data_IF_470140400739
#
_entry.id   IF_470140400739
#
_cell.length_a   1.000
_cell.length_b   1.000
_cell.length_c   1.000
_cell.angle_alpha   90.00
_cell.angle_beta   90.00
_cell.angle_gamma   90.00
#
_symmetry.space_group_name_H-M   'P 1'
#
loop_
_entity.id
_entity.type
_entity.pdbx_description
1 polymer ?
#
# COMPACT_ATOMS: atom_id res chain seq x y z
N UNK A 1 31.93 -1.64 -5.95
CA UNK A 1 32.05 -1.53 -4.56
C UNK A 1 33.52 -0.56 -4.71
N UNK A 2 33.12 0.69 -3.83
CA UNK A 2 34.74 1.48 -3.57
C UNK A 2 35.60 1.13 -2.84
N UNK A 3 35.20 0.54 -1.88
CA UNK A 3 35.66 -0.20 -0.75
C UNK A 3 36.23 -1.77 -0.61
N UNK A 4 36.85 -1.90 -0.33
CA UNK A 4 36.96 -3.72 -0.47
C UNK A 4 36.88 -4.12 0.78
N UNK A 5 36.18 -3.61 2.37
CA UNK A 5 35.83 -4.69 3.19
C UNK A 5 34.33 -4.95 3.25
N UNK A 6 33.58 -4.00 2.33
CA UNK A 6 32.31 -4.47 1.98
C UNK A 6 31.50 -3.26 2.76
N UNK A 7 30.19 -3.16 2.91
CA UNK A 7 29.44 -2.42 3.53
C UNK A 7 28.07 -2.67 4.12
N UNK A 8 27.80 -1.96 4.84
CA UNK A 8 26.00 -2.08 5.32
C UNK A 8 25.41 -0.94 4.63
N UNK A 9 24.39 -1.20 4.34
CA UNK A 9 23.41 0.04 3.75
C UNK A 9 22.03 -0.32 4.37
N UNK A 10 21.22 0.56 4.93
CA UNK A 10 19.90 0.71 4.99
C UNK A 10 19.22 1.81 4.04
N UNK A 11 18.32 1.42 3.68
CA UNK A 11 16.97 1.29 2.61
C UNK A 11 15.45 1.63 3.31
N UNK A 12 14.93 2.49 3.00
CA UNK A 12 13.62 2.90 3.69
C UNK A 12 12.80 3.36 2.87
N UNK A 13 11.55 2.98 2.97
CA UNK A 13 10.28 3.38 2.13
C UNK A 13 9.44 4.15 3.20
N UNK A 14 9.73 4.92 4.12
CA UNK A 14 9.13 5.23 4.72
C UNK A 14 7.67 6.22 4.61
N UNK A 15 7.51 6.43 3.68
CA UNK A 15 6.17 7.15 3.02
C UNK A 15 5.27 5.84 3.19
N UNK A 16 5.38 5.02 2.80
CA UNK A 16 4.50 3.54 3.13
C UNK A 16 3.41 4.03 4.05
N UNK A 17 4.54 4.33 5.29
CA UNK A 17 3.74 4.18 6.66
C UNK A 17 2.64 5.59 7.18
N UNK A 18 3.18 7.06 6.26
CA UNK A 18 2.69 7.91 6.51
C UNK A 18 1.65 7.90 5.23
N UNK A 19 1.40 7.59 4.31
CA UNK A 19 0.28 7.24 3.55
C UNK A 19 -0.45 5.88 4.17
N UNK A 20 -0.23 5.20 5.05
CA UNK A 20 -1.93 4.65 5.96
C UNK A 20 -1.57 5.00 6.77
N UNK A 21 -1.40 6.32 7.36
CA UNK A 21 -1.80 6.22 8.55
C UNK A 21 -2.69 7.95 8.13
N UNK A 22 -2.40 8.27 6.89
CA UNK A 22 -3.62 9.03 5.78
C UNK A 22 -4.87 8.42 5.60
N UNK A 23 -5.16 6.91 5.74
CA UNK A 23 -5.87 5.91 5.06
C UNK A 23 -6.12 6.12 4.04
N UNK A 24 -4.85 6.45 2.49
CA UNK A 24 -4.61 6.74 1.69
C UNK A 24 -4.11 5.39 1.33
N UNK A 25 -4.62 4.05 0.94
CA UNK A 25 -4.38 3.01 0.55
C UNK A 25 -3.54 3.05 -1.21
N UNK A 26 -4.01 3.63 -1.84
CA UNK A 26 -3.61 3.69 -3.50
C UNK A 26 -2.05 3.97 -3.21
N UNK A 27 -1.78 5.32 -2.58
CA UNK A 27 -0.45 5.67 -2.45
C UNK A 27 0.50 4.91 -1.49
N UNK A 28 -0.24 4.21 -0.52
CA UNK A 28 0.90 3.03 0.28
C UNK A 28 1.32 2.06 -0.65
N UNK A 29 0.19 1.79 -1.56
CA UNK A 29 0.18 0.39 -2.72
C UNK A 29 2.07 0.85 -3.02
N UNK A 30 1.27 2.75 -3.56
CA UNK A 30 2.18 3.07 -5.04
C UNK A 30 3.46 3.34 -4.66
N UNK A 31 3.79 3.72 -3.04
CA UNK A 31 5.35 3.42 -2.17
C UNK A 31 5.88 2.62 -2.17
N UNK A 32 4.83 1.23 -1.52
CA UNK A 32 5.56 0.14 -1.71
C UNK A 32 5.86 -0.93 -3.21
N UNK A 33 5.78 -0.24 -4.35
CA UNK A 33 6.45 -0.45 -5.48
C UNK A 33 7.31 0.38 -5.52
N UNK A 34 7.19 1.37 -5.56
CA UNK A 34 8.57 2.16 -5.35
C UNK A 34 10.01 1.64 -4.07
N UNK A 35 9.47 1.09 -3.21
CA UNK A 35 10.47 -0.04 -2.71
C UNK A 35 10.74 -0.92 -3.35
N UNK A 36 9.76 -1.90 -4.01
CA UNK A 36 10.00 -3.13 -4.76
C UNK A 36 11.01 -2.50 -5.69
N UNK A 37 11.25 -1.45 -6.57
CA UNK A 37 12.32 -1.18 -7.38
C UNK A 37 13.37 -0.81 -6.79
N UNK A 38 13.79 -0.08 -5.98
CA UNK A 38 14.91 0.17 -4.97
C UNK A 38 15.38 -1.23 -4.65
N UNK A 39 14.63 -2.34 -4.16
CA UNK A 39 15.41 -3.32 -3.87
C UNK A 39 15.63 -4.60 -5.09
N UNK A 40 14.81 -4.19 -6.51
CA UNK A 40 15.02 -4.94 -7.68
C UNK A 40 16.56 -3.87 -8.48
N UNK A 41 16.65 -2.94 -7.93
CA UNK A 41 18.20 -2.24 -7.99
C UNK A 41 19.52 -3.12 -7.26
N UNK A 42 18.97 -3.37 -5.80
CA UNK A 42 19.86 -3.76 -5.58
C UNK A 42 20.46 -4.95 -5.36
N UNK A 43 19.60 -6.01 -6.03
CA UNK A 43 19.74 -7.23 -6.88
C UNK A 43 20.29 -7.33 -7.45
N UNK A 44 20.34 -6.29 -8.75
CA UNK A 44 20.84 -6.04 -9.65
C UNK A 44 22.58 -5.31 -9.63
N UNK A 45 22.83 -5.19 -8.41
CA UNK A 45 23.71 -3.97 -8.46
C UNK A 45 25.12 -4.98 -7.56
N UNK A 46 24.29 -5.72 -6.62
CA UNK A 46 25.34 -6.59 -5.97
C UNK A 46 25.03 -8.49 -6.66
N UNK A 47 26.10 -9.05 -6.05
CA UNK A 47 26.25 -10.74 -5.83
C UNK A 47 25.70 -11.35 -4.56
N UNK A 48 24.78 -12.21 -5.12
CA UNK A 48 24.25 -13.02 -4.01
C UNK A 48 24.87 -13.85 -3.12
N UNK A 49 25.88 -14.48 -3.15
CA UNK A 49 26.88 -15.35 -2.74
C UNK A 49 27.94 -14.13 -1.84
N UNK A 50 28.15 -13.01 -2.03
CA UNK A 50 29.12 -11.75 -1.51
C UNK A 50 27.82 -10.69 -0.30
N UNK A 51 26.69 -10.83 -0.91
CA UNK A 51 25.27 -9.96 -0.40
C UNK A 51 24.49 -10.63 0.29
N UNK A 52 24.24 -10.59 1.44
CA UNK A 52 22.92 -10.53 1.97
C UNK A 52 21.94 -9.62 2.23
N UNK A 53 20.62 -9.60 1.52
CA UNK A 53 19.37 -8.57 1.36
C UNK A 53 18.37 -9.26 1.95
N UNK A 54 18.02 -8.37 3.04
CA UNK A 54 16.77 -8.27 4.34
C UNK A 54 16.07 -7.41 3.61
N UNK A 55 14.80 -7.56 3.31
CA UNK A 55 13.10 -6.94 3.22
C UNK A 55 12.81 -7.54 4.39
N UNK A 56 12.41 -6.38 5.07
CA UNK A 56 11.37 -6.46 6.26
C UNK A 56 9.84 -5.58 6.39
N UNK A 57 9.76 -5.72 7.47
CA UNK A 57 8.55 -4.41 8.03
C UNK A 57 9.23 -3.76 9.36
N UNK A 58 9.44 -2.68 10.23
CA UNK A 58 9.21 -2.38 11.83
C UNK A 58 7.48 -3.02 12.44
N UNK A 59 6.66 -2.19 11.61
CA UNK A 59 4.88 -3.22 11.80
C UNK A 59 4.28 -2.72 10.60
N UNK A 60 3.31 -3.29 10.88
CA UNK A 60 1.69 -3.28 9.92
C UNK A 60 0.89 -2.25 10.51
N UNK A 61 -0.03 -1.70 9.37
CA UNK A 61 -1.06 -1.29 9.56
C UNK A 61 -2.65 -1.63 9.65
N UNK A 62 -3.91 -1.15 9.88
CA UNK A 62 -4.82 -1.48 10.18
C UNK A 62 -5.79 -1.90 9.03
N UNK A 63 -4.63 -1.74 7.50
CA UNK A 63 -5.51 -2.06 6.13
C UNK A 63 -5.85 -3.65 6.02
N UNK A 64 -7.29 -3.21 5.51
CA UNK A 64 -7.76 -4.92 4.99
C UNK A 64 -7.77 -4.77 3.96
N UNK A 65 -7.87 -6.09 3.17
CA UNK A 65 -8.13 -6.95 2.17
C UNK A 65 -9.48 -7.19 2.14
N UNK A 66 -10.72 -7.11 1.38
CA UNK A 66 -12.11 -7.27 2.38
C UNK A 66 -12.96 -7.45 0.68
N UNK A 67 -13.71 -8.07 1.32
CA UNK A 67 -14.93 -9.01 0.44
C UNK A 67 -14.67 -10.02 -0.42
N UNK A 68 -14.47 -10.44 -1.65
CA UNK A 68 -14.70 -11.56 -2.41
C UNK A 68 -14.54 -10.91 -4.02
N UNK A 69 -13.49 -9.81 -3.87
CA UNK A 69 -13.01 -9.56 -5.67
C UNK A 69 -12.49 -10.56 -6.78
N UNK A 70 -12.88 -10.13 -7.82
CA UNK A 70 -12.31 -11.84 -8.69
C UNK A 70 -11.21 -11.63 -8.92
N UNK A 71 -10.39 -12.83 -8.93
CA UNK A 71 -9.05 -12.68 -9.35
C UNK A 71 -8.71 -11.97 -10.44
N UNK A 72 -7.71 -10.94 -10.12
CA UNK A 72 -6.86 -10.09 -11.27
C UNK A 72 -8.34 -9.05 -11.46
N UNK A 73 -9.24 -8.68 -11.28
CA UNK A 73 -9.57 -7.59 -10.95
C UNK A 73 -8.53 -6.37 -10.11
N UNK A 74 -9.37 -4.81 -10.23
CA UNK A 74 -8.39 -3.92 -9.68
C UNK A 74 -8.45 -3.96 -8.14
N UNK A 75 -7.56 -3.61 -7.10
CA UNK A 75 -7.12 -3.87 -5.96
C UNK A 75 -8.25 -2.52 -5.26
N UNK A 76 -8.30 -1.75 -5.97
CA UNK A 76 -9.08 -0.27 -5.70
C UNK A 76 -10.67 -0.49 -6.04
N UNK A 77 -10.82 -1.35 -6.74
CA UNK A 77 -12.56 -1.64 -6.66
C UNK A 77 -13.25 -1.54 -5.35
N UNK A 78 -14.67 -1.65 -5.84
CA UNK A 78 -15.88 -1.71 -5.33
C UNK A 78 -16.35 -2.96 -5.43
N UNK A 79 -17.05 -3.28 -4.05
CA UNK A 79 -18.10 -4.47 -3.95
C UNK A 79 -19.53 -3.94 -3.70
N UNK A 80 -20.45 -4.17 -4.43
CA UNK A 80 -22.06 -4.14 -4.36
C UNK A 80 -23.07 -4.49 -3.24
N UNK A 81 -22.45 -5.69 -3.23
CA UNK A 81 -23.36 -7.14 -2.44
C UNK A 81 -23.43 -6.86 -1.27
N UNK A 82 -23.84 -5.82 -0.53
CA UNK A 82 -24.25 -5.60 0.97
C UNK A 82 -25.94 -5.34 1.13
N UNK A 83 -25.99 -6.00 2.84
CA UNK A 83 -27.11 -5.83 3.09
C UNK A 83 -28.18 -4.17 3.25
N UNK A 84 -26.83 -3.25 3.27
CA UNK A 84 -27.66 -1.76 3.26
C UNK A 84 -27.88 -1.14 1.36
N UNK A 85 -27.46 -1.98 0.82
CA UNK A 85 -27.41 -1.88 -0.71
C UNK A 85 -26.24 -0.59 -1.25
N UNK A 86 -25.23 -0.57 -0.28
CA UNK A 86 -24.60 0.15 -0.47
C UNK A 86 -23.12 -0.42 -0.68
N UNK A 87 -22.64 -0.03 -1.56
CA UNK A 87 -20.91 -0.30 -2.18
C UNK A 87 -20.08 -0.14 -1.19
N UNK A 88 -18.81 -1.11 -0.39
CA UNK A 88 -17.80 -0.79 -0.19
C UNK A 88 -16.48 -1.16 -0.88
N UNK A 89 -15.57 -0.38 -0.88
CA UNK A 89 -13.81 -0.66 -1.28
C UNK A 89 -13.21 -2.10 -1.02
N UNK A 90 -12.36 -2.94 -2.21
CA UNK A 90 -11.98 -3.98 -1.43
C UNK A 90 -10.67 -3.47 -0.45
N UNK A 91 -10.35 -2.55 -0.47
CA UNK A 91 -9.49 -2.28 0.75
C UNK A 91 -10.41 -1.29 1.67
N UNK A 92 -10.04 -1.65 3.07
CA UNK A 92 -10.62 -0.72 3.67
C UNK A 92 -9.50 -0.71 5.05
N UNK A 93 -9.52 0.53 5.64
CA UNK A 93 -8.77 0.57 7.25
C UNK A 93 -9.95 0.29 8.39
N UNK A 94 -9.10 0.08 9.57
CA UNK A 94 -10.45 -0.27 10.76
C UNK A 94 -10.80 1.22 11.24
N UNK A 95 -9.53 1.94 11.28
CA UNK A 95 -8.99 3.40 12.04
C UNK A 95 -8.81 4.12 11.36
N UNK A 96 -8.34 5.45 11.94
CA UNK A 96 -7.86 6.44 10.76
C UNK A 96 -8.63 7.63 10.11
N UNK A 97 -7.97 8.62 9.84
CA UNK A 97 -8.80 9.90 9.03
C UNK A 97 -9.68 9.26 7.84
N UNK A 98 -10.79 9.42 7.71
CA UNK A 98 -12.18 8.83 7.14
C UNK A 98 -12.89 10.35 6.48
N UNK A 99 -12.79 9.71 5.33
CA UNK A 99 -13.54 10.74 4.74
C UNK A 99 -14.81 10.26 4.52
N UNK A 100 -16.11 11.39 4.78
CA UNK A 100 -17.10 10.74 4.32
C UNK A 100 -17.73 9.68 3.10
N UNK A 101 -18.09 8.42 3.29
CA UNK A 101 -18.22 7.20 2.46
C UNK A 101 -19.14 7.71 1.16
N UNK A 102 -19.99 8.87 1.88
CA UNK A 102 -21.11 9.32 0.90
C UNK A 102 -21.27 10.51 1.18
N UNK A 103 -21.61 11.52 0.15
CA UNK A 103 -22.38 12.77 -0.08
C UNK A 103 -22.91 13.15 1.17
N UNK A 104 -23.59 14.45 1.75
CA UNK A 104 -24.36 14.56 2.44
C UNK A 104 -26.07 14.22 2.33
N UNK A 105 -26.03 14.11 1.00
CA UNK A 105 -27.31 13.47 0.49
C UNK A 105 -27.65 11.85 0.28
N UNK A 106 -26.20 11.27 0.58
CA UNK A 106 -26.71 9.64 0.41
C UNK A 106 -26.55 9.26 -1.04
N UNK A 107 -26.42 10.28 -2.18
CA UNK A 107 -26.35 9.96 -3.21
C UNK A 107 -25.43 9.51 -4.04
N UNK A 108 -23.90 9.44 -3.62
CA UNK A 108 -22.48 9.82 -4.45
C UNK A 108 -21.54 8.92 -3.32
N UNK A 109 -21.18 7.75 -3.83
CA UNK A 109 -19.96 7.13 -2.93
C UNK A 109 -18.67 7.67 -3.25
N UNK A 110 -17.52 8.26 -2.42
CA UNK A 110 -16.13 8.82 -2.26
C UNK A 110 -15.64 7.33 -2.68
N UNK A 111 -14.61 7.68 -3.91
CA UNK A 111 -13.77 6.78 -4.58
C UNK A 111 -12.47 6.56 -3.80
N UNK A 112 -12.11 5.94 -3.31
CA UNK A 112 -10.56 5.58 -2.35
C UNK A 112 -9.40 5.66 -3.59
N UNK A 113 -10.00 5.94 -5.09
CA UNK A 113 -9.37 6.31 -5.49
C UNK A 113 -8.85 8.19 -5.95
N UNK A 114 -9.61 8.44 -5.45
CA UNK A 114 -9.83 10.25 -4.81
C UNK A 114 -9.15 10.82 -4.06
N UNK A 115 -8.18 9.51 -3.09
CA UNK A 115 -7.67 9.59 -2.08
C UNK A 115 -6.53 10.29 -2.30
N UNK A 116 -5.85 10.35 -3.22
CA UNK A 116 -4.60 10.28 -4.14
C UNK A 116 -3.84 11.62 -4.85
N UNK A 117 -4.66 12.98 -4.29
CA UNK A 117 -4.04 13.35 -4.32
C UNK A 117 -3.63 14.82 -2.84
#
# INVERSE_FOLDING_TARGET
QKDGDGFVLFVEGGLIDIAHHENKAQLALDETVELHKAVEVALKMTQENETLIVVTADHAHTLNINGYPKRGGDILTYIQATKDQKAYSTLSYANGPNKLRFNRQGKGQHSIVDDNR
#
